data_IF_226299041791
#
_entry.id   IF_226299041791
#
_cell.length_a   1.000
_cell.length_b   1.000
_cell.length_c   1.000
_cell.angle_alpha   90.00
_cell.angle_beta   90.00
_cell.angle_gamma   90.00
#
_symmetry.space_group_name_H-M   'P 1'
#
loop_
_entity.id
_entity.type
_entity.pdbx_description
1 polymer ?
#
# COMPACT_ATOMS: atom_id res chain seq x y z
N UNK A 1 8.28 33.33 -6.03
CA UNK A 1 6.77 34.06 -6.09
C UNK A 1 5.61 33.19 -6.93
N UNK A 2 5.92 32.71 -8.01
CA UNK A 2 5.49 31.91 -9.31
C UNK A 2 4.95 30.27 -8.56
N UNK A 3 5.62 29.67 -8.03
CA UNK A 3 6.02 28.42 -7.05
C UNK A 3 5.18 28.18 -6.46
N UNK A 4 4.74 29.34 -5.53
CA UNK A 4 3.94 29.36 -3.80
C UNK A 4 2.38 29.88 -4.78
N UNK A 5 2.64 30.62 -5.72
CA UNK A 5 1.17 30.89 -6.40
C UNK A 5 0.47 29.13 -6.94
N UNK A 6 1.33 28.86 -7.61
CA UNK A 6 1.07 27.31 -7.95
C UNK A 6 0.36 26.15 -7.06
N UNK A 7 0.75 26.55 -5.66
CA UNK A 7 0.94 25.99 -4.40
C UNK A 7 -0.62 26.09 -4.26
N UNK A 8 -0.89 27.25 -3.77
CA UNK A 8 -2.85 27.61 -3.80
C UNK A 8 -3.32 27.52 -4.86
N UNK A 9 -3.23 27.61 -5.69
CA UNK A 9 -3.95 27.00 -7.06
C UNK A 9 -4.31 25.90 -7.21
N UNK A 10 -3.48 24.45 -6.40
CA UNK A 10 -3.85 23.24 -6.00
C UNK A 10 -4.74 23.14 -4.25
N UNK A 11 -3.89 24.00 -3.80
CA UNK A 11 -4.89 24.24 -2.63
C UNK A 11 -6.51 24.28 -3.01
N UNK A 12 -6.67 25.18 -3.79
CA UNK A 12 -8.00 25.65 -4.08
C UNK A 12 -8.91 24.83 -5.00
N UNK A 13 -8.00 24.41 -5.49
CA UNK A 13 -8.41 23.20 -6.97
C UNK A 13 -8.98 21.77 -5.54
N UNK A 14 -8.08 21.39 -5.12
CA UNK A 14 -7.96 20.43 -4.22
C UNK A 14 -9.10 20.18 -3.13
N UNK A 15 -9.70 21.72 -2.67
CA UNK A 15 -10.71 21.72 -1.76
C UNK A 15 -12.10 21.73 -2.24
N UNK A 16 -12.17 22.18 -3.85
CA UNK A 16 -13.44 21.80 -4.74
C UNK A 16 -13.52 20.10 -4.58
N UNK A 17 -12.47 19.68 -4.77
CA UNK A 17 -12.48 17.94 -5.25
C UNK A 17 -12.58 17.22 -3.91
N UNK A 18 -12.33 17.67 -2.90
CA UNK A 18 -12.53 17.24 -1.84
C UNK A 18 -13.90 16.14 -1.40
N UNK A 19 -14.70 16.10 -1.77
CA UNK A 19 -15.91 15.17 -1.92
C UNK A 19 -15.43 13.67 -2.82
N UNK A 20 -14.90 13.80 -3.78
CA UNK A 20 -14.01 13.23 -4.52
C UNK A 20 -12.94 12.27 -3.91
N UNK A 21 -13.50 11.04 -3.00
CA UNK A 21 -12.46 10.35 -2.18
C UNK A 21 -13.49 8.91 -2.07
N UNK A 22 -13.13 8.39 -1.40
CA UNK A 22 -14.15 6.70 -0.54
C UNK A 22 -14.09 6.07 -1.67
N UNK A 23 -13.50 5.66 -2.45
CA UNK A 23 -13.27 4.67 -3.44
C UNK A 23 -13.21 2.95 -2.77
N UNK A 24 -13.67 2.58 -1.99
CA UNK A 24 -13.49 1.82 -0.93
C UNK A 24 -14.11 0.41 -1.33
N UNK A 25 -14.71 0.98 -2.77
CA UNK A 25 -15.38 -0.30 -3.62
C UNK A 25 -14.88 -1.07 -4.31
N UNK A 26 -13.37 -0.40 -4.62
CA UNK A 26 -12.57 -0.81 -5.75
C UNK A 26 -11.26 -1.43 -4.83
N UNK A 27 -11.20 -1.40 -3.31
CA UNK A 27 -9.92 -1.95 -2.55
C UNK A 27 -9.88 -3.53 -3.34
N UNK A 28 -8.47 -3.97 -2.39
CA UNK A 28 -8.67 -5.47 -2.95
C UNK A 28 -9.13 -5.88 -2.31
N UNK A 29 -9.28 -6.02 -0.90
CA UNK A 29 -10.31 -6.96 -0.18
C UNK A 29 -12.12 -6.58 -0.44
N UNK A 30 -12.48 -5.86 -1.41
CA UNK A 30 -13.53 -6.28 -2.08
C UNK A 30 -13.74 -6.91 -3.29
N UNK A 31 -12.36 -7.40 -3.57
CA UNK A 31 -12.61 -8.22 -5.12
C UNK A 31 -12.96 -9.69 -4.42
N UNK A 32 -12.77 -10.62 -5.55
CA UNK A 32 -13.31 -12.24 -5.39
C UNK A 32 -12.63 -12.82 -5.07
N UNK A 33 -11.22 -12.32 -4.51
CA UNK A 33 -9.69 -13.22 -3.50
C UNK A 33 -10.53 -13.34 -2.19
N UNK A 34 -11.54 -11.92 -1.92
CA UNK A 34 -12.07 -12.10 -0.94
C UNK A 34 -13.42 -12.53 -0.47
N UNK A 35 -14.11 -13.13 -1.25
CA UNK A 35 -15.63 -13.36 -1.31
C UNK A 35 -15.62 -14.56 -0.45
N UNK A 36 -14.91 -15.47 0.23
CA UNK A 36 -14.98 -16.70 1.10
C UNK A 36 -14.60 -16.11 2.24
N UNK A 37 -13.50 -15.16 2.61
CA UNK A 37 -13.21 -14.61 4.23
C UNK A 37 -13.12 -13.23 3.95
N UNK A 38 -14.54 -12.31 4.74
CA UNK A 38 -14.65 -11.18 4.38
C UNK A 38 -14.68 -10.35 5.49
N UNK A 39 -13.87 -11.26 6.81
CA UNK A 39 -13.70 -10.24 8.14
C UNK A 39 -11.89 -10.86 8.25
N UNK A 40 -11.58 -9.96 8.60
CA UNK A 40 -9.66 -9.85 9.30
C UNK A 40 -9.51 -11.00 10.22
N UNK A 41 -8.73 -12.35 10.20
CA UNK A 41 -8.48 -13.54 10.83
C UNK A 41 -6.72 -13.21 11.12
N UNK A 42 -6.21 -12.02 10.91
CA UNK A 42 -4.61 -11.62 11.19
C UNK A 42 -4.83 -10.08 12.12
N UNK A 43 -3.58 -10.15 12.41
CA UNK A 43 -2.95 -8.81 13.18
C UNK A 43 -2.24 -8.64 12.15
N UNK A 44 -2.02 -6.49 11.53
CA UNK A 44 -1.30 -6.16 11.18
C UNK A 44 -1.07 -4.79 12.35
N UNK A 45 0.12 -4.43 12.04
CA UNK A 45 0.53 -3.48 13.12
C UNK A 45 1.60 -2.33 12.41
N UNK A 46 1.41 -1.60 12.74
CA UNK A 46 2.70 -0.41 12.34
C UNK A 46 3.16 0.10 13.82
N UNK A 47 4.07 -0.65 14.39
CA UNK A 47 4.47 -0.13 16.10
C UNK A 47 5.09 1.03 16.33
N UNK A 48 5.65 1.92 15.04
CA UNK A 48 6.25 3.13 15.23
C UNK A 48 4.99 4.32 15.07
N UNK A 49 3.69 4.25 14.12
CA UNK A 49 2.89 4.80 13.78
C UNK A 49 1.62 4.71 14.55
N UNK A 50 1.46 3.40 15.53
CA UNK A 50 0.04 3.52 16.76
C UNK A 50 -0.65 2.54 15.88
N UNK A 51 -1.98 2.89 16.71
CA UNK A 51 -3.37 2.05 16.36
C UNK A 51 -3.58 2.49 14.96
N UNK A 52 -4.33 1.80 14.87
CA UNK A 52 -5.04 2.18 13.54
C UNK A 52 -6.22 3.40 13.43
N UNK A 53 -5.70 4.43 12.56
CA UNK A 53 -6.38 5.83 12.71
C UNK A 53 -5.20 6.88 13.15
N UNK A 54 -4.50 6.58 13.43
CA UNK A 54 -3.18 7.26 13.59
C UNK A 54 -2.41 7.62 12.57
N UNK A 55 -1.90 8.48 12.68
CA UNK A 55 -1.45 9.51 11.49
C UNK A 55 0.16 8.93 11.34
N UNK A 56 0.64 8.79 9.96
CA UNK A 56 2.00 8.36 9.56
C UNK A 56 2.78 9.31 10.17
N UNK A 57 4.08 8.85 10.42
CA UNK A 57 5.40 9.72 10.58
C UNK A 57 6.10 10.68 9.68
N UNK A 58 6.17 11.51 9.61
CA UNK A 58 7.14 12.72 8.61
C UNK A 58 7.79 11.55 7.42
N UNK A 59 8.72 11.14 7.86
CA UNK A 59 9.49 10.12 7.50
C UNK A 59 8.32 8.96 6.96
N UNK A 60 7.42 8.66 6.66
CA UNK A 60 6.87 7.91 5.83
C UNK A 60 5.74 8.61 4.63
N UNK A 61 6.47 9.95 4.91
CA UNK A 61 5.58 10.80 3.73
C UNK A 61 6.39 11.52 3.02
N UNK A 62 6.01 12.26 1.80
CA UNK A 62 6.36 13.30 0.65
C UNK A 62 7.72 14.23 1.31
N UNK A 63 7.49 14.42 3.04
CA UNK A 63 8.60 15.70 3.85
C UNK A 63 9.77 14.80 4.03
N UNK A 64 10.02 13.43 3.87
CA UNK A 64 11.57 12.77 3.22
C UNK A 64 11.90 13.12 2.13
N UNK A 65 12.45 13.85 2.35
CA UNK A 65 13.22 15.01 0.72
C UNK A 65 14.16 13.99 0.03
N UNK A 66 14.53 12.75 0.37
CA UNK A 66 15.48 11.75 0.20
C UNK A 66 14.60 10.53 -0.73
N UNK A 67 14.15 9.77 -0.27
CA UNK A 67 13.44 8.87 -0.77
C UNK A 67 11.84 9.14 -0.67
N UNK A 68 11.23 10.10 -0.72
CA UNK A 68 10.19 10.74 -1.05
C UNK A 68 8.74 9.81 -0.32
N UNK A 69 9.46 9.07 0.88
CA UNK A 69 8.59 8.67 1.65
C UNK A 69 9.25 7.26 1.90
N UNK A 70 9.75 6.72 3.93
CA UNK A 70 10.00 5.42 3.69
C UNK A 70 8.93 4.44 4.07
N UNK A 71 8.96 3.33 3.90
CA UNK A 71 7.79 2.37 4.00
C UNK A 71 7.91 2.35 5.85
N UNK A 72 7.07 2.00 6.26
CA UNK A 72 6.37 1.85 7.81
C UNK A 72 6.87 0.40 7.89
N UNK A 73 7.61 0.49 9.62
CA UNK A 73 7.77 -0.47 10.16
C UNK A 73 6.70 -1.39 10.28
N UNK A 74 6.10 -2.68 9.72
CA UNK A 74 4.85 -3.45 9.90
C UNK A 74 5.70 -4.55 10.28
N UNK A 75 4.27 -5.47 11.47
CA UNK A 75 4.73 -7.03 11.82
C UNK A 75 3.20 -7.22 11.84
N UNK A 76 3.20 -8.51 11.99
CA UNK A 76 1.67 -9.40 11.30
C UNK A 76 2.09 -10.82 12.04
N UNK A 77 0.61 -11.06 12.22
CA UNK A 77 0.14 -12.55 13.16
C UNK A 77 0.03 -13.57 11.61
N UNK A 78 0.47 -15.00 12.17
CA UNK A 78 -0.11 -15.70 11.09
C UNK A 78 -1.96 -15.88 11.15
N UNK A 79 -2.39 -16.13 9.95
CA UNK A 79 -3.37 -16.75 10.14
C UNK A 79 -4.28 -17.67 10.84
N UNK A 80 -5.34 -17.59 11.78
CA UNK A 80 -6.14 -18.01 12.70
C UNK A 80 -6.23 -19.81 12.27
N UNK A 81 -6.53 -20.01 10.72
CA UNK A 81 -6.99 -21.47 9.82
C UNK A 81 -5.66 -21.58 8.72
N UNK A 82 -5.24 -22.56 8.73
CA UNK A 82 -4.54 -23.25 7.48
C UNK A 82 -2.89 -22.60 7.88
N UNK A 83 -2.14 -23.08 6.85
CA UNK A 83 -0.83 -22.98 6.71
C UNK A 83 -0.51 -21.90 5.50
N UNK A 84 0.38 -20.94 6.20
CA UNK A 84 0.36 -19.71 4.41
C UNK A 84 1.68 -20.42 3.64
N UNK A 85 1.45 -20.66 2.31
CA UNK A 85 2.68 -20.14 1.67
C UNK A 85 3.49 -19.32 1.60
N UNK A 86 2.69 -18.07 1.20
CA UNK A 86 2.95 -17.10 0.58
C UNK A 86 2.25 -16.02 1.09
N UNK A 87 2.88 -14.49 1.30
CA UNK A 87 2.14 -13.34 1.51
C UNK A 87 2.14 -12.84 0.49
N UNK A 88 1.26 -11.38 0.63
CA UNK A 88 1.13 -10.44 -0.42
C UNK A 88 0.70 -9.33 0.55
N UNK A 89 1.44 -8.50 0.23
CA UNK A 89 1.38 -6.92 1.35
C UNK A 89 1.01 -6.20 0.19
N UNK A 90 -0.04 -5.08 0.72
CA UNK A 90 -0.31 -4.10 -0.10
C UNK A 90 -0.56 -2.92 0.61
N UNK A 91 -0.58 -1.81 0.16
CA UNK A 91 -0.50 -0.12 0.48
C UNK A 91 -1.41 0.30 -0.37
N UNK A 92 -2.60 0.64 -0.16
CA UNK A 92 -3.81 1.80 -1.11
C UNK A 92 -4.42 2.70 -0.88
N UNK A 93 -4.40 3.83 -1.29
CA UNK A 93 -4.72 5.35 -1.13
C UNK A 93 -6.10 5.15 -1.87
N UNK A 94 -7.62 4.82 -0.97
CA UNK A 94 -8.51 5.54 -1.83
C UNK A 94 -9.15 6.58 -1.79
N UNK A 95 -8.66 7.69 -0.88
CA UNK A 95 -8.67 8.49 -1.29
C UNK A 95 -8.49 9.93 -2.11
N UNK A 96 -7.67 9.20 -2.94
CA UNK A 96 -7.38 9.98 -4.38
C UNK A 96 -8.18 11.16 -5.21
N UNK A 97 -8.38 12.45 -5.43
CA UNK A 97 -9.37 12.47 -6.31
C UNK A 97 -9.50 12.39 -7.61
N UNK A 98 -9.42 11.26 -8.11
CA UNK A 98 -9.64 10.57 -9.03
C UNK A 98 -11.21 9.59 -8.98
N UNK A 99 -12.31 10.10 -9.69
CA UNK A 99 -13.24 9.20 -9.39
C UNK A 99 -13.01 7.46 -10.07
N UNK A 100 -13.36 6.41 -8.81
CA UNK A 100 -13.08 5.05 -8.89
C UNK A 100 -11.81 5.02 -8.77
N UNK A 101 -10.82 5.51 -8.93
CA UNK A 101 -9.73 5.44 -8.14
C UNK A 101 -9.20 5.00 -6.92
N UNK A 102 -8.55 3.98 -6.90
CA UNK A 102 -7.32 3.46 -5.50
C UNK A 102 -6.06 3.49 -6.20
N UNK A 103 -5.20 4.51 -5.40
CA UNK A 103 -3.76 4.15 -5.88
C UNK A 103 -3.02 3.24 -4.87
N UNK A 104 -2.26 2.40 -5.51
CA UNK A 104 -1.31 1.50 -5.10
C UNK A 104 -0.16 2.33 -4.72
N UNK A 105 0.54 2.47 -3.66
CA UNK A 105 1.28 2.78 -2.98
C UNK A 105 2.53 2.08 -3.53
N UNK A 106 2.31 0.56 -2.60
CA UNK A 106 3.33 -0.69 -2.81
C UNK A 106 2.69 -1.94 -3.15
N UNK A 107 2.85 -2.78 -3.88
CA UNK A 107 2.28 -4.15 -4.00
C UNK A 107 3.73 -4.69 -3.72
N UNK A 108 3.68 -5.48 -3.15
CA UNK A 108 4.49 -7.05 -3.10
C UNK A 108 4.16 -8.41 -2.50
N UNK A 109 4.97 -9.14 -3.17
CA UNK A 109 4.24 -10.47 -3.28
C UNK A 109 5.80 -11.71 -2.79
N UNK A 110 5.36 -12.78 -2.98
CA UNK A 110 6.52 -13.82 -3.03
C UNK A 110 7.24 -14.01 -1.63
N UNK A 111 6.31 -13.14 -0.56
CA UNK A 111 6.69 -13.19 0.62
C UNK A 111 6.85 -14.59 1.53
N UNK A 112 8.07 -14.93 1.68
CA UNK A 112 8.12 -16.19 2.54
C UNK A 112 7.24 -15.98 3.59
N UNK A 113 6.61 -17.42 3.75
CA UNK A 113 5.80 -17.45 4.81
C UNK A 113 6.28 -17.92 6.45
N UNK A 114 7.92 -17.40 6.45
CA UNK A 114 7.99 -17.46 7.57
C UNK A 114 8.42 -15.98 7.57
N UNK A 115 8.46 -14.74 6.99
CA UNK A 115 8.24 -13.52 7.35
C UNK A 115 6.97 -13.14 8.38
N UNK A 116 7.67 -12.17 8.88
CA UNK A 116 5.95 -11.53 9.66
C UNK A 116 6.74 -10.23 9.84
N UNK A 117 7.48 -9.59 8.87
CA UNK A 117 8.00 -8.09 9.61
C UNK A 117 8.38 -7.67 8.30
N UNK A 118 8.21 -6.50 8.24
CA UNK A 118 8.96 -5.56 6.72
C UNK A 118 9.17 -4.18 7.60
N UNK A 119 10.60 -3.68 6.87
CA UNK A 119 11.17 -2.64 7.31
C UNK A 119 10.89 -1.79 6.30
N UNK A 120 11.71 -0.41 6.12
CA UNK A 120 11.83 0.40 4.97
C UNK A 120 12.67 0.11 3.84
N UNK A 121 14.04 -0.92 4.22
CA UNK A 121 14.87 -1.40 3.04
C UNK A 121 14.64 -2.56 2.49
N UNK A 122 13.36 -3.25 3.19
CA UNK A 122 12.80 -4.72 2.63
C UNK A 122 12.38 -4.59 1.47
N UNK A 123 11.90 -3.42 1.04
CA UNK A 123 10.60 -3.08 -0.30
C UNK A 123 11.41 -1.93 -0.76
N UNK A 124 12.34 -1.60 -0.73
CA UNK A 124 13.41 -1.12 -2.14
C UNK A 124 13.64 -1.63 -2.77
N UNK A 125 13.89 -1.37 -4.19
CA UNK A 125 14.44 -1.97 -5.51
C UNK A 125 15.28 -2.72 -5.53
N UNK A 126 15.97 -3.78 -5.07
CA UNK A 126 17.20 -4.09 -5.66
C UNK A 126 17.75 -3.67 -6.68
N UNK A 127 19.12 -2.77 -7.27
CA UNK A 127 19.66 -2.26 -8.52
C UNK A 127 20.52 -3.53 -9.29
N UNK A 128 20.76 -4.66 -8.27
CA UNK A 128 22.00 -6.03 -8.59
C UNK A 128 20.85 -6.98 -9.20
N UNK A 129 19.72 -7.15 -8.90
CA UNK A 129 19.10 -7.93 -9.54
C UNK A 129 18.09 -7.76 -11.15
N UNK A 130 17.99 -8.65 -11.68
CA UNK A 130 16.86 -8.06 -12.90
C UNK A 130 15.81 -8.40 -12.48
N UNK A 131 15.39 -7.69 -12.94
CA UNK A 131 13.57 -8.19 -12.97
C UNK A 131 13.12 -7.10 -11.62
N UNK A 132 11.74 -7.13 -10.87
CA UNK A 132 11.01 -6.71 -10.01
C UNK A 132 11.23 -6.70 -8.88
N UNK A 133 12.63 -7.10 -8.70
CA UNK A 133 12.92 -7.84 -6.88
C UNK A 133 13.73 -6.66 -5.72
N UNK A 134 12.80 -7.06 -4.65
CA UNK A 134 13.52 -6.01 -3.37
C UNK A 134 14.91 -6.69 -3.29
N UNK A 135 15.45 -5.90 -2.02
CA UNK A 135 16.47 -5.89 -0.99
C UNK A 135 16.04 -7.28 -0.12
N UNK A 136 15.26 -7.26 0.03
CA UNK A 136 14.57 -8.77 0.70
C UNK A 136 14.12 -10.07 -0.51
N UNK A 137 14.21 -9.44 -1.58
CA UNK A 137 14.56 -10.82 -2.33
C UNK A 137 12.11 -11.17 -2.70
N UNK A 138 11.65 -10.19 -2.22
CA UNK A 138 9.95 -10.05 -2.82
C UNK A 138 10.24 -9.66 -4.02
N UNK A 139 8.90 -10.04 -4.61
CA UNK A 139 8.39 -9.03 -5.79
C UNK A 139 7.99 -8.11 -5.76
N UNK A 140 7.95 -7.06 -6.89
CA UNK A 140 6.93 -6.21 -6.37
C UNK A 140 6.26 -5.85 -7.65
N UNK A 141 5.06 -5.31 -8.05
CA UNK A 141 4.41 -4.33 -9.01
C UNK A 141 5.19 -2.74 -8.84
N UNK A 142 5.27 -2.12 -9.78
CA UNK A 142 5.61 -0.32 -9.83
C UNK A 142 4.38 -0.08 -9.47
N UNK A 143 4.17 0.82 -8.80
CA UNK A 143 2.97 1.71 -8.98
C UNK A 143 3.19 3.09 -9.94
N UNK A 144 2.28 3.74 -9.95
CA UNK A 144 1.91 4.67 -11.37
C UNK A 144 3.00 5.41 -11.70
N UNK A 145 4.04 5.36 -10.68
CA UNK A 145 5.29 6.41 -10.81
C UNK A 145 6.46 5.40 -11.07
N UNK A 146 6.47 4.37 -10.78
CA UNK A 146 7.65 3.36 -11.69
C UNK A 146 8.48 2.82 -10.37
N UNK A 147 7.91 3.11 -9.09
CA UNK A 147 8.50 2.83 -7.57
C UNK A 147 7.60 1.50 -7.32
N UNK A 148 8.80 0.89 -6.69
CA UNK A 148 8.27 -0.27 -5.39
C UNK A 148 7.18 0.18 -4.27
N UNK A 149 7.68 1.24 -3.79
CA UNK A 149 7.14 2.31 -2.91
C UNK A 149 7.28 3.20 -2.96
N UNK A 150 6.00 3.87 -2.68
CA UNK A 150 6.21 5.66 -2.58
C UNK A 150 5.67 6.19 -1.08
N UNK A 151 5.22 6.73 -0.09
CA UNK A 151 5.25 7.29 0.57
C UNK A 151 3.81 8.50 0.19
N UNK A 152 3.00 8.84 1.90
CA UNK A 152 2.09 9.52 1.69
C UNK A 152 2.37 10.89 1.07
N UNK A 153 1.87 11.40 -0.13
CA UNK A 153 2.03 12.49 -0.69
C UNK A 153 0.52 13.26 -1.06
N UNK A 154 -0.91 13.39 -0.05
CA UNK A 154 -1.98 13.81 -0.51
C UNK A 154 -1.62 15.13 -1.09
N UNK A 155 -3.16 15.45 -2.00
CA UNK A 155 -2.62 17.01 -2.58
C UNK A 155 -3.07 18.30 -1.59
N UNK A 156 -2.09 19.75 -1.08
CA UNK A 156 -2.58 20.40 -0.49
C UNK A 156 -3.96 20.71 -0.64
N UNK A 157 -4.78 20.74 0.56
CA UNK A 157 -6.27 21.30 0.64
C UNK A 157 -7.70 19.97 0.56
N UNK A 158 -6.96 19.37 -0.05
CA UNK A 158 -7.66 17.65 -0.28
C UNK A 158 -8.20 16.85 1.56
N UNK A 159 -7.69 17.23 2.32
CA UNK A 159 -8.12 16.61 3.99
C UNK A 159 -6.94 15.99 3.70
N UNK A 160 -7.55 15.05 5.25
CA UNK A 160 -6.73 13.30 5.34
C UNK A 160 -6.85 12.32 4.44
N UNK A 161 -5.96 11.95 3.87
CA UNK A 161 -6.26 11.00 3.04
C UNK A 161 -6.33 9.37 4.01
N UNK A 162 -6.40 8.16 3.74
CA UNK A 162 -5.82 6.95 4.27
C UNK A 162 -5.11 6.32 3.38
N UNK A 163 -3.94 5.40 3.91
CA UNK A 163 -3.11 4.61 3.58
C UNK A 163 -3.26 3.07 4.18
N UNK A 164 -3.69 2.95 3.36
CA UNK A 164 -4.47 1.27 4.11
C UNK A 164 -3.52 0.15 3.31
N UNK A 165 -2.70 -0.22 4.36
CA UNK A 165 -1.87 -1.33 4.15
C UNK A 165 -2.65 -2.86 4.80
N UNK A 166 -2.76 -4.09 3.98
CA UNK A 166 -2.90 -5.04 4.17
C UNK A 166 -2.10 -6.51 3.38
N UNK A 167 -2.18 -6.90 4.40
CA UNK A 167 -0.93 -8.57 4.56
C UNK A 167 -2.00 -9.22 4.24
N UNK A 168 -2.02 -10.55 3.50
CA UNK A 168 -2.80 -11.52 2.85
C UNK A 168 -1.90 -12.95 3.00
N UNK A 169 -2.63 -13.97 3.65
CA UNK A 169 -1.82 -15.02 3.95
C UNK A 169 -2.61 -15.64 2.28
N UNK A 170 -1.60 -16.90 1.64
CA UNK A 170 -2.15 -17.53 0.66
C UNK A 170 -1.95 -19.13 1.25
N UNK A 171 -2.78 -19.63 0.83
CA UNK A 171 -2.31 -21.82 1.05
C UNK A 171 -1.75 -22.04 0.08
N UNK A 172 -1.50 -21.23 -0.97
CA UNK A 172 -0.47 -21.96 -2.48
C UNK A 172 0.04 -20.21 -2.63
N UNK A 173 1.35 -20.50 -3.56
CA UNK A 173 1.94 -19.89 -3.99
C UNK A 173 0.88 -18.89 -5.31
N UNK A 174 1.35 -17.59 -5.27
CA UNK A 174 0.46 -17.20 -6.43
C UNK A 174 0.97 -17.65 -7.65
N UNK A 175 2.20 -18.85 -8.00
CA UNK A 175 2.56 -19.21 -9.70
C UNK A 175 2.06 -17.83 -10.43
N UNK A 176 2.88 -17.04 -11.12
CA UNK A 176 2.69 -15.89 -12.18
C UNK A 176 4.02 -16.24 -13.12
N UNK A 177 3.63 -16.32 -14.07
CA UNK A 177 4.17 -16.90 -15.10
C UNK A 177 5.40 -16.10 -15.59
N UNK A 178 5.01 -15.11 -15.01
CA UNK A 178 5.64 -13.67 -16.21
C UNK A 178 5.54 -12.64 -15.01
N UNK A 179 6.25 -12.87 -13.75
CA UNK A 179 6.33 -12.34 -13.18
C UNK A 179 7.13 -10.37 -12.75
N UNK A 180 7.56 -10.36 -13.47
CA UNK A 180 8.35 -9.01 -14.17
C UNK A 180 7.40 -8.23 -15.23
N UNK A 181 5.79 -8.69 -15.15
CA UNK A 181 4.93 -8.38 -16.14
C UNK A 181 3.77 -8.43 -15.10
N UNK A 182 3.99 -8.85 -13.83
CA UNK A 182 2.56 -8.53 -13.58
C UNK A 182 2.15 -7.60 -12.92
N UNK A 183 0.91 -7.24 -12.86
CA UNK A 183 0.03 -5.94 -12.84
C UNK A 183 -0.69 -6.41 -11.63
N UNK A 184 -1.15 -5.61 -11.03
CA UNK A 184 -2.25 -5.16 -9.97
C UNK A 184 -4.03 -6.58 -10.27
N UNK A 185 -3.81 -6.03 -11.60
CA UNK A 185 -5.36 -7.08 -11.71
C UNK A 185 -4.81 -8.46 -11.70
N UNK A 186 -3.42 -9.19 -12.56
CA UNK A 186 -2.96 -10.32 -12.24
C UNK A 186 -3.02 -10.59 -10.94
N UNK A 187 -2.45 -9.72 -9.94
CA UNK A 187 -2.02 -10.63 -8.51
C UNK A 187 -3.74 -10.86 -8.30
N UNK A 188 -4.83 -9.89 -8.16
CA UNK A 188 -5.79 -10.31 -8.09
C UNK A 188 -6.75 -10.99 -8.01
N UNK A 189 -6.33 -11.36 -9.38
CA UNK A 189 -6.93 -12.53 -9.98
C UNK A 189 -6.36 -13.79 -9.97
N UNK A 190 -4.85 -14.13 -9.49
CA UNK A 190 -4.29 -15.38 -8.56
C UNK A 190 -4.09 -15.19 -7.36
N UNK A 191 -4.86 -14.63 -6.81
CA UNK A 191 -4.69 -15.06 -4.89
C UNK A 191 -6.47 -15.75 -5.25
N UNK A 192 -7.38 -15.45 -6.65
CA UNK A 192 -8.69 -15.95 -6.25
C UNK A 192 -8.72 -17.11 -5.60
N UNK A 193 -9.52 -18.10 -4.62
CA UNK A 193 -9.66 -19.32 -4.01
C UNK A 193 -8.35 -19.22 -3.24
N UNK A 194 -7.10 -18.80 -3.21
CA UNK A 194 -6.06 -18.84 -2.44
C UNK A 194 -6.42 -18.19 -0.96
N UNK A 195 -6.42 -17.00 -0.91
CA UNK A 195 -6.50 -16.27 0.49
C UNK A 195 -6.61 -17.12 1.70
N UNK A 196 -6.31 -17.26 2.93
CA UNK A 196 -6.64 -18.15 4.21
C UNK A 196 -6.47 -17.47 5.44
N UNK A 197 -6.30 -15.99 4.95
CA UNK A 197 -5.86 -14.95 6.22
C UNK A 197 -5.78 -13.63 5.78
N UNK A 198 -6.09 -12.71 6.55
CA UNK A 198 -5.54 -11.25 6.08
C UNK A 198 -5.70 -10.55 7.17
N UNK A 199 -5.07 -9.21 7.18
CA UNK A 199 -5.06 -8.31 8.27
C UNK A 199 -5.05 -6.46 7.72
N UNK A 200 -5.26 -5.91 8.26
CA UNK A 200 -5.25 -4.68 7.59
C UNK A 200 -4.77 -3.88 8.78
N UNK A 201 -4.08 -2.55 8.54
CA UNK A 201 -3.51 -1.75 9.31
C UNK A 201 -3.97 -0.08 8.52
N UNK A 202 -4.91 0.93 9.12
CA UNK A 202 -4.84 1.80 8.49
C UNK A 202 -3.85 3.29 8.82
N UNK A 203 -3.21 3.84 8.11
CA UNK A 203 -2.37 5.19 8.11
C UNK A 203 -3.24 6.21 7.86
N UNK A 204 -3.01 7.49 8.59
CA UNK A 204 -3.92 8.81 7.74
C UNK A 204 -2.68 10.06 7.58
N UNK A 205 -2.51 10.79 6.57
CA UNK A 205 -1.62 11.99 6.47
C UNK A 205 -2.50 13.06 5.63
N UNK A 206 -2.30 13.98 6.14
CA UNK A 206 -2.62 15.24 5.54
C UNK A 206 -1.56 16.24 5.08
N UNK A 207 -1.38 16.93 4.15
CA UNK A 207 -0.45 17.84 3.87
C UNK A 207 -1.01 19.03 4.06
N UNK A 208 -0.39 19.46 5.02
CA UNK A 208 -0.60 20.94 5.87
C UNK A 208 -0.56 21.87 4.80
N UNK A 209 -1.09 23.27 5.04
CA UNK A 209 -1.06 24.58 4.29
C UNK A 209 0.37 24.58 3.39
N UNK A 210 0.62 25.15 2.28
CA UNK A 210 1.49 25.62 1.50
C UNK A 210 2.47 26.79 2.62
N UNK A 211 3.60 26.56 2.56
CA UNK A 211 4.33 27.88 3.50
C UNK A 211 5.16 28.57 2.56
#
# INVERSE_FOLDING_TARGET
MFSVFLLYLQLLLFKILYYIRGHDKNLITKSAAFAHLSEPNMKLEAPECGLPGCSLLEHHTYLDLEKGGRFPHLRWTMPRSGEAKEFVLICEDPDVPIPSMVFVHGLFFEIPPTCFVAYDDDVDKNPNMPGRVTFAGWRYVPNLLGSSYIGASPPYGHGYHRYIFTIVALSEPLDIAQPDKATISVIKEAMVGKVIGWGEWLGTFQRHTPR
#
